data_IF_743353963718
#
_entry.id   IF_743353963718
#
_cell.length_a   1.000
_cell.length_b   1.000
_cell.length_c   1.000
_cell.angle_alpha   90.00
_cell.angle_beta   90.00
_cell.angle_gamma   90.00
#
_symmetry.space_group_name_H-M   'P 1'
#
loop_
_entity.id
_entity.type
_entity.pdbx_description
1 polymer ?
#
# COMPACT_ATOMS: atom_id res chain seq x y z
N UNK A 1 -3.40 13.76 -5.30
CA UNK A 1 -3.32 12.31 -6.32
C UNK A 1 -3.92 11.66 -5.38
N UNK A 2 -4.11 10.08 -6.37
CA UNK A 2 -4.79 8.97 -5.57
C UNK A 2 -4.30 7.59 -6.61
N UNK A 3 -3.43 6.88 -5.57
CA UNK A 3 -3.15 5.43 -6.85
C UNK A 3 -4.10 4.30 -5.72
N UNK A 4 -4.78 3.24 -6.20
CA UNK A 4 -5.80 2.74 -5.22
C UNK A 4 -5.77 0.95 -6.20
N UNK A 5 -5.03 0.29 -5.63
CA UNK A 5 -5.72 -1.32 -5.62
C UNK A 5 -6.44 -1.83 -4.75
N UNK A 6 -7.54 -1.61 -5.44
CA UNK A 6 -8.98 -1.63 -4.47
C UNK A 6 -9.18 -3.13 -3.87
N UNK A 7 -9.62 -2.79 -2.47
CA UNK A 7 -9.66 -4.18 -1.42
C UNK A 7 -7.85 -4.39 -1.19
N UNK A 8 -6.92 -3.61 -1.45
CA UNK A 8 -5.56 -3.89 -0.59
C UNK A 8 -5.31 -2.65 -0.21
N UNK A 9 -4.48 -2.03 -0.97
CA UNK A 9 -4.26 -0.51 -0.61
C UNK A 9 -4.34 0.53 -1.84
N UNK A 10 -4.37 1.85 -0.70
CA UNK A 10 -4.34 3.36 -1.32
C UNK A 10 -3.40 4.02 -0.74
N UNK A 11 -2.56 4.60 -1.48
CA UNK A 11 -1.61 5.89 -1.53
C UNK A 11 -2.41 7.17 -2.11
N UNK A 12 -2.42 8.12 -1.46
CA UNK A 12 -3.14 9.61 -1.45
C UNK A 12 -2.07 10.47 -0.80
N UNK A 13 -1.50 11.06 -1.76
CA UNK A 13 -0.95 12.56 -1.77
C UNK A 13 -1.64 13.83 -1.63
N UNK A 14 -1.80 14.44 -0.41
CA UNK A 14 -2.66 15.45 -0.11
C UNK A 14 -1.54 17.20 0.91
N UNK A 15 -1.93 17.93 0.06
CA UNK A 15 -1.42 19.37 0.58
C UNK A 15 -2.48 20.40 0.53
N UNK A 16 -1.88 21.48 1.36
CA UNK A 16 -3.10 22.33 1.45
C UNK A 16 -2.29 23.93 1.23
N UNK A 17 -3.81 24.18 1.01
CA UNK A 17 -3.21 26.28 0.45
C UNK A 17 -3.34 26.85 1.65
N UNK A 18 -3.08 26.42 3.02
CA UNK A 18 -3.10 27.41 4.27
C UNK A 18 -1.95 26.69 5.03
N UNK A 19 -0.66 27.36 4.73
CA UNK A 19 0.72 27.10 5.22
C UNK A 19 0.65 26.96 7.09
N UNK A 20 -0.51 27.05 7.52
CA UNK A 20 -0.66 26.74 9.23
C UNK A 20 -1.30 25.35 9.49
N UNK A 21 -1.89 24.44 7.92
CA UNK A 21 -2.89 23.46 8.05
C UNK A 21 -1.83 22.45 7.75
N UNK A 22 -1.60 21.32 8.81
CA UNK A 22 -0.64 20.27 8.61
C UNK A 22 -2.13 19.33 7.46
N UNK A 23 -1.27 19.03 6.56
CA UNK A 23 -2.63 18.30 5.54
C UNK A 23 -2.98 17.15 5.72
N UNK A 24 -1.52 15.98 5.80
CA UNK A 24 -1.60 14.62 6.49
C UNK A 24 -2.31 14.86 7.79
N UNK A 25 -1.94 15.65 9.01
CA UNK A 25 -2.63 14.98 10.25
C UNK A 25 -3.89 15.53 10.46
N UNK A 26 -4.47 16.27 9.46
CA UNK A 26 -5.96 16.75 9.44
C UNK A 26 -6.37 15.76 8.53
N UNK A 27 -5.97 14.75 7.24
CA UNK A 27 -6.30 13.95 7.34
C UNK A 27 -6.71 12.87 7.93
N UNK A 28 -5.55 12.18 8.81
CA UNK A 28 -5.78 11.11 9.36
C UNK A 28 -5.92 10.84 10.64
N UNK A 29 -6.13 12.57 11.32
CA UNK A 29 -6.59 12.93 12.41
C UNK A 29 -6.22 12.15 13.96
N UNK A 30 -6.69 12.98 14.99
CA UNK A 30 -6.30 12.04 16.31
C UNK A 30 -6.48 10.64 16.51
N UNK A 31 -4.95 10.19 16.52
CA UNK A 31 -4.82 8.50 16.72
C UNK A 31 -5.25 8.15 15.63
N UNK A 32 -5.30 8.55 14.36
CA UNK A 32 -6.16 7.43 12.94
C UNK A 32 -7.37 8.26 13.03
N UNK A 33 -8.48 8.85 13.45
CA UNK A 33 -9.93 8.41 13.43
C UNK A 33 -10.20 8.71 12.54
N UNK A 34 -10.05 9.14 11.68
CA UNK A 34 -10.38 10.08 10.22
C UNK A 34 -9.99 8.68 9.22
N UNK A 35 -8.95 8.46 9.40
CA UNK A 35 -8.42 7.71 8.08
C UNK A 35 -9.34 6.47 8.68
N UNK A 36 -8.76 5.59 9.78
CA UNK A 36 -9.49 4.43 10.24
C UNK A 36 -11.38 4.40 9.79
N UNK A 37 -11.77 5.75 9.68
CA UNK A 37 -13.44 5.44 9.52
C UNK A 37 -13.57 4.88 8.36
N UNK A 38 -12.66 5.83 7.31
CA UNK A 38 -12.77 5.64 5.81
C UNK A 38 -12.09 3.79 5.63
N UNK A 39 -11.17 3.33 6.21
CA UNK A 39 -10.33 2.00 6.13
C UNK A 39 -11.05 1.14 6.53
N UNK A 40 -12.38 0.93 7.52
CA UNK A 40 -13.59 0.62 7.80
C UNK A 40 -14.91 0.48 6.74
N UNK A 41 -15.41 1.86 6.03
CA UNK A 41 -16.01 1.85 5.16
C UNK A 41 -15.38 0.88 3.98
N UNK A 42 -14.17 0.75 3.55
CA UNK A 42 -13.65 -0.07 2.69
C UNK A 42 -13.38 -1.05 3.12
N UNK A 43 -13.72 -1.79 4.50
CA UNK A 43 -13.38 -3.10 4.51
C UNK A 43 -12.42 -3.32 4.90
N UNK A 44 -11.52 -2.81 5.72
CA UNK A 44 -9.82 -2.82 5.39
C UNK A 44 -8.84 -2.57 5.08
N UNK A 45 -9.51 -1.81 3.74
CA UNK A 45 -8.45 -1.41 2.66
C UNK A 45 -7.30 -0.51 3.52
N UNK A 46 -6.01 -0.47 3.14
CA UNK A 46 -4.87 -0.06 3.58
C UNK A 46 -4.88 1.47 3.01
N UNK A 47 -4.58 2.57 4.19
CA UNK A 47 -4.19 3.91 3.36
C UNK A 47 -3.55 4.49 3.71
N UNK A 48 -2.26 5.13 2.50
CA UNK A 48 -1.55 5.82 3.29
C UNK A 48 -1.50 6.74 2.48
N UNK A 49 -1.39 8.30 3.83
CA UNK A 49 -1.78 9.42 3.50
C UNK A 49 -0.34 10.31 3.06
N UNK A 50 -0.30 11.13 2.52
CA UNK A 50 1.23 11.41 2.19
C UNK A 50 1.15 12.90 2.33
N UNK A 51 2.52 13.15 2.12
CA UNK A 51 2.53 15.22 1.90
C UNK A 51 2.65 15.10 -0.17
N UNK A 52 2.35 15.96 -0.76
CA UNK A 52 2.13 16.05 -1.81
C UNK A 52 3.12 17.25 -1.82
N UNK A 53 3.89 17.15 -2.77
CA UNK A 53 5.05 18.24 -3.37
C UNK A 53 5.16 18.22 -4.57
N UNK A 54 5.28 19.62 -5.04
CA UNK A 54 6.06 19.87 -6.35
C UNK A 54 6.94 19.43 -7.20
N UNK A 55 8.28 19.33 -6.30
CA UNK A 55 9.42 18.78 -6.82
C UNK A 55 8.76 16.98 -6.64
N UNK A 56 9.27 16.38 -7.76
CA UNK A 56 9.24 15.47 -8.01
C UNK A 56 10.35 14.49 -7.24
N UNK A 57 11.33 14.54 -6.63
CA UNK A 57 12.08 13.51 -6.39
C UNK A 57 11.43 13.31 -4.58
N UNK A 58 10.87 14.77 -4.16
CA UNK A 58 10.61 14.73 -2.47
C UNK A 58 8.78 13.95 -2.58
N UNK A 59 8.27 14.41 -3.69
CA UNK A 59 7.15 13.61 -3.93
C UNK A 59 7.22 12.16 -4.66
N UNK A 60 8.09 11.71 -4.58
CA UNK A 60 8.45 10.30 -5.22
C UNK A 60 9.13 9.41 -3.53
N UNK A 61 10.19 10.52 -2.84
CA UNK A 61 10.54 10.15 -1.58
C UNK A 61 9.20 9.40 -0.63
N UNK A 62 8.66 10.84 -0.07
CA UNK A 62 7.02 10.69 0.08
C UNK A 62 5.74 9.19 -0.15
N UNK A 63 5.89 9.38 -1.21
CA UNK A 63 5.29 7.98 -2.16
C UNK A 63 5.54 6.73 -1.69
N UNK A 64 7.32 6.53 -1.78
CA UNK A 64 7.58 4.77 -0.85
C UNK A 64 7.59 5.02 0.36
N UNK A 65 7.20 6.19 1.27
CA UNK A 65 6.81 5.69 2.66
C UNK A 65 5.89 4.33 2.98
N UNK A 66 6.27 3.84 3.80
CA UNK A 66 7.20 4.25 5.29
C UNK A 66 8.76 3.76 4.96
N UNK A 67 9.29 3.33 3.67
CA UNK A 67 10.66 3.20 3.84
C UNK A 67 11.32 4.36 3.90
N UNK A 68 12.33 4.28 4.51
CA UNK A 68 13.15 5.49 4.09
C UNK A 68 14.30 5.33 3.05
N UNK A 69 14.51 6.56 2.40
CA UNK A 69 15.18 6.93 0.92
C UNK A 69 16.77 7.51 1.47
N UNK A 70 17.38 7.03 1.00
CA UNK A 70 18.75 7.64 0.75
C UNK A 70 19.01 9.24 0.23
N UNK A 71 18.49 8.68 -1.26
CA UNK A 71 18.21 9.97 -2.16
C UNK A 71 17.71 9.26 -3.52
N UNK A 72 16.83 10.48 -4.19
CA UNK A 72 15.95 10.26 -4.95
C UNK A 72 16.84 11.13 -6.52
N UNK A 73 16.94 10.48 -7.84
CA UNK A 73 17.55 11.14 -8.94
C UNK A 73 16.19 11.39 -10.31
N UNK A 74 15.41 12.02 -10.16
CA UNK A 74 14.57 11.99 -10.97
C UNK A 74 14.83 12.93 -12.51
N UNK A 75 14.25 12.25 -13.48
CA UNK A 75 14.49 13.01 -14.74
C UNK A 75 12.78 13.56 -15.31
N UNK A 76 12.79 14.79 -15.29
CA UNK A 76 11.56 14.56 -15.66
C UNK A 76 10.33 14.89 -17.16
N UNK A 77 11.55 14.92 -17.92
CA UNK A 77 11.47 14.87 -19.51
C UNK A 77 11.35 12.99 -19.48
N UNK A 78 12.22 12.39 -19.30
CA UNK A 78 11.57 10.62 -19.13
C UNK A 78 10.67 10.24 -18.48
N UNK A 79 10.28 10.71 -17.47
CA UNK A 79 9.82 10.31 -16.36
C UNK A 79 10.04 9.17 -15.70
N UNK A 80 11.32 9.28 -15.34
CA UNK A 80 12.03 8.17 -14.99
C UNK A 80 12.58 8.70 -13.95
N UNK A 81 12.68 7.69 -12.69
CA UNK A 81 13.40 8.21 -11.66
C UNK A 81 14.29 6.70 -11.16
N UNK A 82 15.37 7.17 -10.53
CA UNK A 82 16.09 6.41 -9.71
C UNK A 82 16.48 6.69 -7.85
N UNK A 83 16.03 5.65 -7.15
CA UNK A 83 15.83 5.46 -5.91
C UNK A 83 16.58 5.01 -5.23
N UNK A 84 17.54 5.47 -4.46
CA UNK A 84 18.67 4.78 -3.55
C UNK A 84 17.91 4.37 -2.02
N UNK A 85 17.98 2.90 -1.61
CA UNK A 85 17.22 2.97 -0.29
C UNK A 85 18.54 2.46 0.71
N UNK A 86 18.64 2.05 1.91
CA UNK A 86 19.53 1.31 2.61
C UNK A 86 19.20 -0.15 2.37
N UNK A 87 19.76 -0.83 2.26
CA UNK A 87 19.80 -2.39 2.15
C UNK A 87 18.60 -2.94 3.44
N UNK A 88 18.50 -2.83 4.72
CA UNK A 88 17.53 -3.04 5.24
C UNK A 88 16.00 -2.45 4.90
N UNK A 89 15.95 -1.28 4.33
CA UNK A 89 14.71 -0.89 3.41
C UNK A 89 14.21 -1.35 2.30
N UNK A 90 15.02 -2.25 0.96
CA UNK A 90 14.64 -2.46 0.34
C UNK A 90 13.26 -3.09 -0.17
N UNK A 91 13.44 -4.35 0.80
CA UNK A 91 11.94 -5.01 0.45
C UNK A 91 10.82 -3.97 1.20
N UNK A 92 10.91 -3.15 1.98
CA UNK A 92 10.03 -2.16 2.59
C UNK A 92 9.37 -2.05 1.49
N UNK A 93 10.71 -0.76 0.82
CA UNK A 93 10.33 -0.08 -0.54
C UNK A 93 9.88 -0.96 -2.03
N UNK A 94 9.77 -1.63 -1.88
CA UNK A 94 9.34 -2.45 -3.07
C UNK A 94 7.90 -2.94 -2.66
N UNK A 95 8.01 -3.39 -1.15
CA UNK A 95 6.86 -3.71 -0.53
C UNK A 95 6.36 -5.33 -1.20
N UNK A 96 5.69 -6.04 -0.48
CA UNK A 96 4.59 -7.34 -0.83
C UNK A 96 4.41 -7.41 -2.45
N UNK A 97 4.73 -8.26 -3.32
CA UNK A 97 4.43 -8.35 -4.66
C UNK A 97 5.04 -7.21 -5.50
N UNK A 98 5.65 -6.11 -4.92
CA UNK A 98 5.65 -4.69 -5.44
C UNK A 98 5.01 -3.68 -5.71
N UNK A 99 4.06 -3.97 -4.14
CA UNK A 99 2.69 -3.17 -4.37
C UNK A 99 3.45 -1.82 -4.27
N UNK A 100 4.05 -1.38 -3.14
CA UNK A 100 4.83 -0.09 -2.52
C UNK A 100 5.19 0.76 -3.80
N UNK A 101 5.62 0.25 -4.64
CA UNK A 101 6.61 0.46 -5.41
C UNK A 101 5.86 0.51 -6.52
N UNK A 102 5.02 0.02 -6.97
CA UNK A 102 3.82 -0.11 -7.97
C UNK A 102 2.97 1.46 -7.86
N UNK A 103 2.28 1.04 -6.35
CA UNK A 103 1.34 2.20 -6.05
C UNK A 103 2.09 3.80 -5.76
N UNK A 104 3.41 3.94 -5.71
CA UNK A 104 4.27 5.45 -5.55
C UNK A 104 4.56 5.68 -6.75
N UNK A 105 4.92 4.25 -8.02
CA UNK A 105 4.84 4.88 -9.29
C UNK A 105 3.67 5.20 -10.18
N UNK A 106 2.26 4.67 -9.73
CA UNK A 106 1.38 5.68 -10.27
C UNK A 106 0.77 6.30 -9.93
N UNK A 107 1.25 7.20 -8.26
CA UNK A 107 0.79 8.14 -7.82
C UNK A 107 1.71 9.49 -8.48
N UNK A 108 2.60 9.39 -8.70
CA UNK A 108 3.54 10.01 -9.29
C UNK A 108 3.74 10.61 -10.45
N UNK A 109 3.32 9.14 -11.23
CA UNK A 109 3.16 9.19 -12.55
C UNK A 109 5.12 9.26 -13.57
N UNK A 110 6.34 8.44 -12.22
CA UNK A 110 7.26 8.31 -12.97
C UNK A 110 7.38 7.24 -12.85
N UNK A 111 8.36 6.76 -13.32
CA UNK A 111 9.04 4.63 -13.97
C UNK A 111 10.21 5.05 -12.78
N UNK A 112 9.71 3.91 -11.42
CA UNK A 112 10.49 4.01 -10.43
C UNK A 112 11.14 2.54 -10.67
N UNK A 113 12.86 2.99 -10.36
CA UNK A 113 13.74 2.15 -10.27
C UNK A 113 14.38 2.03 -9.20
N UNK A 114 14.27 1.23 -8.28
CA UNK A 114 14.67 0.98 -6.93
C UNK A 114 16.11 0.16 -6.66
N UNK A 115 16.94 0.60 -6.05
CA UNK A 115 18.14 -0.02 -5.96
C UNK A 115 18.95 0.15 -4.48
N UNK A 116 19.35 -1.15 -3.46
CA UNK A 116 20.05 -1.03 -2.48
C UNK A 116 20.64 0.12 -2.30
N UNK A 117 21.87 0.58 -1.62
CA UNK A 117 22.89 1.10 -1.35
C UNK A 117 24.23 0.11 -1.41
N UNK A 118 23.88 -1.30 -1.45
CA UNK A 118 25.10 -2.22 -2.05
C UNK A 118 25.36 -2.02 -3.53
N UNK A 119 23.93 -2.11 -3.95
CA UNK A 119 23.39 -2.10 -5.76
C UNK A 119 24.06 -1.08 -5.55
N UNK A 120 23.75 -0.03 -5.55
CA UNK A 120 24.06 1.84 -6.09
C UNK A 120 25.92 1.58 -5.89
N UNK A 121 26.23 1.46 -4.97
CA UNK A 121 27.96 1.11 -4.92
C UNK A 121 28.43 0.26 -6.21
N UNK A 122 28.03 -0.94 -5.93
CA UNK A 122 28.83 -1.85 -6.95
C UNK A 122 28.58 -1.51 -8.45
N UNK A 123 27.69 -0.61 -8.74
CA UNK A 123 27.15 0.01 -9.71
C UNK A 123 28.30 1.50 -10.30
N UNK A 124 28.68 1.56 -9.01
CA UNK A 124 29.35 3.32 -9.21
C UNK A 124 28.49 4.14 -9.17
N UNK A 125 27.07 4.14 -9.38
CA UNK A 125 26.28 5.18 -9.45
C UNK A 125 26.06 6.32 -8.87
N UNK A 126 26.71 6.14 -7.61
CA UNK A 126 26.84 7.50 -6.53
C UNK A 126 28.37 8.47 -7.29
N UNK A 127 28.90 7.76 -7.79
CA UNK A 127 29.91 8.66 -8.45
C UNK A 127 29.66 9.19 -9.91
N UNK A 128 28.76 8.60 -10.16
CA UNK A 128 27.97 9.02 -11.68
C UNK A 128 26.93 9.78 -11.33
N UNK A 129 26.44 10.35 -10.43
CA UNK A 129 25.26 10.40 -10.12
C UNK A 129 26.23 12.48 -9.26
N UNK A 130 27.55 12.25 -9.08
CA UNK A 130 28.19 13.44 -8.33
C UNK A 130 27.67 13.00 -6.74
N UNK A 131 27.24 12.28 -5.71
CA UNK A 131 26.59 12.34 -5.01
C UNK A 131 27.86 11.84 -3.66
N UNK A 132 28.01 12.80 -3.00
CA UNK A 132 29.10 12.31 -1.96
C UNK A 132 27.97 11.73 -0.93
N UNK A 133 28.18 10.84 -1.30
CA UNK A 133 28.02 9.69 -0.26
C UNK A 133 28.72 9.52 0.82
N UNK A 134 28.47 9.56 2.27
CA UNK A 134 29.65 9.02 3.33
C UNK A 134 28.76 8.47 4.00
N UNK A 135 29.35 6.89 4.40
CA UNK A 135 29.15 5.85 5.39
C UNK A 135 28.01 6.30 6.61
N UNK A 136 28.59 7.36 7.02
CA UNK A 136 28.17 7.87 8.49
C UNK A 136 26.89 8.55 8.48
N UNK A 137 26.46 8.90 7.46
CA UNK A 137 24.88 9.67 6.76
C UNK A 137 23.61 8.08 7.05
N UNK A 138 23.93 7.33 7.55
CA UNK A 138 23.18 6.49 7.36
C UNK A 138 23.43 5.72 8.94
N UNK A 139 24.21 6.58 9.72
CA UNK A 139 23.45 6.10 11.08
C UNK A 139 21.95 6.30 11.58
N UNK A 140 20.85 6.35 10.57
CA UNK A 140 19.56 5.80 10.96
C UNK A 140 19.59 5.04 12.30
N UNK A 141 19.09 5.27 13.27
CA UNK A 141 18.50 4.56 14.56
C UNK A 141 18.39 3.33 14.36
N UNK A 142 19.13 2.60 13.94
CA UNK A 142 19.09 0.81 13.53
C UNK A 142 17.97 -0.08 14.49
N UNK A 143 18.16 0.40 15.69
CA UNK A 143 17.04 -0.06 16.57
C UNK A 143 15.66 0.82 16.59
N UNK A 144 15.26 1.46 16.06
CA UNK A 144 13.85 1.89 16.20
C UNK A 144 13.36 1.70 15.12
N UNK A 145 14.37 1.29 13.91
CA UNK A 145 13.67 0.89 12.44
C UNK A 145 13.25 -1.16 12.77
N UNK A 146 14.05 -1.59 13.23
CA UNK A 146 13.93 -2.80 13.71
C UNK A 146 12.60 -2.93 14.63
N UNK A 147 12.55 -1.96 15.78
CA UNK A 147 11.17 -2.04 16.06
C UNK A 147 10.40 -2.30 15.15
N UNK A 148 10.26 -0.71 14.25
CA UNK A 148 9.60 -0.41 13.42
C UNK A 148 8.54 -1.75 12.62
N UNK A 149 9.65 -2.44 11.73
CA UNK A 149 9.40 -3.24 10.79
C UNK A 149 9.13 -4.45 11.58
N UNK A 150 9.67 -4.86 12.79
CA UNK A 150 8.62 -5.91 13.27
C UNK A 150 7.56 -5.84 13.79
N UNK A 151 6.88 -4.51 14.33
CA UNK A 151 5.60 -4.45 14.17
C UNK A 151 4.95 -4.64 13.21
N UNK A 152 5.44 -4.44 11.76
CA UNK A 152 4.72 -4.45 10.61
C UNK A 152 4.63 -5.93 10.23
N UNK A 153 6.01 -6.55 10.42
CA UNK A 153 5.37 -8.31 10.23
C UNK A 153 4.55 -8.79 11.33
N UNK A 154 4.54 -8.12 12.36
CA UNK A 154 3.61 -8.73 13.41
C UNK A 154 1.80 -8.52 12.87
N UNK A 155 2.00 -7.24 12.62
CA UNK A 155 0.41 -7.50 12.10
C UNK A 155 -0.06 -7.97 10.76
N UNK A 156 0.99 -8.54 9.93
CA UNK A 156 0.54 -9.10 8.41
C UNK A 156 0.58 -10.35 8.86
N UNK A 157 1.33 -10.98 10.36
CA UNK A 157 1.32 -12.72 10.64
C UNK A 157 -0.20 -12.58 11.32
N UNK A 158 -0.71 -11.53 12.01
CA UNK A 158 -1.97 -12.22 13.29
C UNK A 158 -3.15 -11.70 12.20
N UNK A 159 -3.13 -11.08 11.15
CA UNK A 159 -3.94 -10.82 9.97
C UNK A 159 -3.88 -12.52 9.23
N UNK A 160 -3.23 -12.99 9.13
CA UNK A 160 -3.31 -14.83 8.45
C UNK A 160 -3.97 -15.92 9.67
N UNK A 161 -4.05 -15.47 11.55
CA UNK A 161 -4.60 -16.25 11.90
C UNK A 161 -5.45 -15.60 13.02
N UNK A 162 -6.25 -15.24 12.32
CA UNK A 162 -7.97 -14.96 12.95
C UNK A 162 -8.89 -15.30 12.27
N UNK A 163 -8.49 -15.58 10.39
CA UNK A 163 -9.70 -16.20 9.30
C UNK A 163 -9.28 -17.95 9.44
N UNK A 164 -9.08 -18.63 10.77
CA UNK A 164 -8.93 -19.62 10.86
C UNK A 164 -10.05 -20.57 11.95
N UNK A 165 -11.18 -19.44 12.28
CA UNK A 165 -12.29 -20.16 12.82
C UNK A 165 -13.18 -20.71 12.18
N UNK A 166 -13.35 -22.04 11.79
CA UNK A 166 -14.23 -22.97 11.14
C UNK A 166 -15.76 -22.70 11.22
N UNK A 167 -16.50 -21.71 10.47
CA UNK A 167 -17.62 -21.81 10.70
C UNK A 167 -18.11 -22.98 9.58
N UNK A 168 -18.75 -24.00 10.49
CA UNK A 168 -19.47 -25.24 10.72
C UNK A 168 -20.95 -24.22 10.09
N UNK A 169 -20.86 -24.73 7.96
CA UNK A 169 -22.45 -24.53 8.29
C UNK A 169 -23.35 -25.65 8.62
N UNK A 170 -24.33 -25.23 9.04
CA UNK A 170 -25.40 -26.15 9.59
C UNK A 170 -25.95 -27.21 8.15
N UNK A 171 -25.96 -28.74 8.09
CA UNK A 171 -26.92 -29.45 7.38
C UNK A 171 -28.06 -29.33 7.70
N UNK A 172 -28.18 -28.81 6.08
CA UNK A 172 -29.69 -28.47 5.92
C UNK A 172 -30.50 -30.21 5.70
N UNK A 173 -31.35 -30.47 6.95
CA UNK A 173 -31.85 -31.29 6.69
C UNK A 173 -32.82 -31.22 6.07
N UNK A 174 -32.79 -32.01 4.80
CA UNK A 174 -33.92 -32.42 3.53
C UNK A 174 -34.90 -33.34 4.25
N UNK A 175 -35.92 -33.23 4.61
CA UNK A 175 -37.36 -34.01 5.08
C UNK A 175 -37.97 -34.02 3.48
N UNK A 176 -38.00 -35.18 3.53
CA UNK A 176 -38.62 -35.64 1.94
C UNK A 176 -40.61 -35.19 2.47
N UNK A 177 -40.80 -34.92 2.17
CA UNK A 177 -42.33 -34.99 2.15
C UNK A 177 -42.82 -35.20 0.19
N UNK A 178 -42.77 -36.66 0.18
CA UNK A 178 -43.87 -37.27 -1.11
C UNK A 178 -45.50 -36.94 -0.20
N UNK A 179 -46.06 -36.37 -1.58
CA UNK A 179 -47.48 -36.14 -1.92
C UNK A 179 -47.89 -36.40 -3.02
N UNK A 180 -48.29 -37.37 -3.37
CA UNK A 180 -49.25 -37.83 -4.66
C UNK A 180 -50.43 -36.14 -4.51
N UNK A 181 -50.92 -36.17 -5.61
CA UNK A 181 -51.89 -35.73 -6.55
C UNK A 181 -52.01 -35.56 -7.53
N UNK A 182 -52.26 -36.07 -8.38
CA UNK A 182 -53.85 -35.93 -8.83
C UNK A 182 -54.25 -35.11 -10.28
N UNK A 183 -53.65 -36.41 -11.48
CA UNK A 183 -53.99 -35.69 -12.33
C UNK A 183 -55.71 -36.06 -12.78
N UNK A 184 -56.21 -34.49 -13.48
CA UNK A 184 -57.45 -34.38 -14.16
C UNK A 184 -57.11 -33.98 -15.38
N UNK A 185 -57.38 -34.32 -16.30
CA UNK A 185 -57.58 -33.88 -17.40
C UNK A 185 -59.21 -33.60 -17.61
N UNK A 186 -58.95 -32.04 -18.13
CA UNK A 186 -60.09 -31.71 -18.40
C UNK A 186 -59.90 -31.03 -19.92
N UNK A 187 -60.07 -31.50 -21.40
CA UNK A 187 -59.99 -30.43 -22.57
C UNK A 187 -61.45 -29.81 -22.90
N UNK A 188 -61.41 -28.43 -23.74
CA UNK A 188 -62.27 -27.60 -24.03
C UNK A 188 -61.65 -27.43 -25.55
N UNK A 189 -62.42 -28.09 -26.41
CA UNK A 189 -62.71 -27.81 -27.78
C UNK A 189 -62.52 -26.48 -28.42
N UNK A 190 -62.13 -26.19 -29.24
CA UNK A 190 -62.39 -25.20 -30.40
C UNK A 190 -63.78 -24.10 -30.44
N UNK A 191 -63.59 -22.86 -30.91
CA UNK A 191 -64.14 -22.03 -31.44
C UNK A 191 -63.31 -20.76 -31.72
#
# INVERSE_FOLDING_TARGET
CIAREAGSRTKIAVWSNDINVDPVGACVGMNGARVNAVVNELHGEKIDIINWDDNAAYLIENALSPAKVICVVADEEEKEALVIVPDYQLSLAIGKEGQNARLAARLTGYKIDIKSETQAKEQGLFEELGIEYQEDMVDYNYQEDEEFLAGIQEEDEEEYQEDGTDKAYPEDEHEEHSQEEGYQEDGFSEE
#
